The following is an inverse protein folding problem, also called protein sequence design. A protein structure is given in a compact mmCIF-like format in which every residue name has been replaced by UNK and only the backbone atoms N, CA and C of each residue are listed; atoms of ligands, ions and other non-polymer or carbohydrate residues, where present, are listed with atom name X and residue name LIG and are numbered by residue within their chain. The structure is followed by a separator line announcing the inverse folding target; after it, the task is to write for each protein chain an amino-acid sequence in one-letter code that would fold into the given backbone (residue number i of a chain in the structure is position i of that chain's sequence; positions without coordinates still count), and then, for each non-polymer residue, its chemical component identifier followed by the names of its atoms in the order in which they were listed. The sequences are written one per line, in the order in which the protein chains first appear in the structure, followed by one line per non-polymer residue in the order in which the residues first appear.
data_IF_448104980496
#
_entry.id   IF_448104980496
#
_cell.length_a   1.000
_cell.length_b   1.000
_cell.length_c   1.000
_cell.angle_alpha   90.00
_cell.angle_beta   90.00
_cell.angle_gamma   90.00
#
_symmetry.space_group_name_H-M   'P 1'
#
loop_
_entity.id
_entity.type
_entity.pdbx_description
1 polymer ?
#
# COMPACT_ATOMS: atom_id res chain seq x y z
N UNK A 1 1.00 10.77 2.75
CA UNK A 1 1.55 10.63 4.31
C UNK A 1 0.28 10.20 5.12
N UNK A 2 -0.07 9.27 5.99
CA UNK A 2 -1.22 9.41 6.55
C UNK A 2 -0.74 10.76 7.63
N UNK A 3 -2.13 11.84 8.59
CA UNK A 3 -1.41 13.02 9.26
C UNK A 3 -0.83 12.11 10.61
N UNK A 4 -1.00 10.96 11.12
CA UNK A 4 -0.58 10.35 12.34
C UNK A 4 0.87 10.43 12.24
N UNK A 5 1.32 9.47 11.06
CA UNK A 5 2.47 9.23 10.67
C UNK A 5 3.45 10.73 10.12
N UNK A 6 2.55 11.45 9.74
CA UNK A 6 3.43 12.58 9.76
C UNK A 6 3.57 13.69 11.06
N UNK A 7 2.43 13.75 12.02
CA UNK A 7 2.97 14.00 13.38
C UNK A 7 4.09 13.16 14.14
N UNK A 8 4.92 11.49 13.54
CA UNK A 8 6.10 11.29 14.46
C UNK A 8 6.75 11.67 13.46
N UNK A 9 7.35 12.07 12.14
CA UNK A 9 8.20 12.87 11.95
C UNK A 9 8.37 13.78 11.65
N UNK A 10 7.55 14.66 12.58
CA UNK A 10 7.57 16.07 13.22
C UNK A 10 8.15 16.14 14.30
N UNK A 11 8.35 15.29 15.09
CA UNK A 11 9.70 15.51 16.28
C UNK A 11 11.01 15.23 15.92
N UNK A 12 11.35 14.83 14.75
CA UNK A 12 12.55 15.01 14.21
C UNK A 12 13.04 16.38 14.11
N UNK A 13 14.61 16.32 14.77
CA UNK A 13 15.22 17.66 15.53
C UNK A 13 16.10 18.24 13.88
N UNK A 14 15.83 17.01 13.13
CA UNK A 14 17.00 17.27 11.69
C UNK A 14 15.35 17.28 10.53
N UNK A 15 14.88 18.14 9.87
CA UNK A 15 14.25 17.75 8.58
C UNK A 15 14.74 17.14 7.40
N UNK A 16 14.16 16.69 7.39
CA UNK A 16 14.51 15.61 5.94
C UNK A 16 13.22 15.20 4.64
N UNK A 17 12.98 15.12 3.51
CA UNK A 17 12.17 14.62 3.23
C UNK A 17 11.77 13.22 3.52
N UNK A 18 10.45 12.67 3.15
CA UNK A 18 10.51 10.86 2.99
C UNK A 18 11.81 10.73 2.20
N UNK A 19 12.32 10.69 1.13
CA UNK A 19 12.87 9.97 0.43
C UNK A 19 14.64 10.52 0.68
N UNK A 20 14.89 11.31 1.22
CA UNK A 20 15.78 11.23 2.35
C UNK A 20 15.71 10.36 3.70
N UNK A 21 14.76 10.44 4.33
CA UNK A 21 14.69 9.47 5.41
C UNK A 21 14.98 8.13 4.73
N UNK A 22 13.67 7.31 3.63
CA UNK A 22 14.23 6.66 3.19
C UNK A 22 15.41 6.07 3.06
N UNK A 23 16.30 6.88 2.17
CA UNK A 23 17.44 6.55 1.41
C UNK A 23 18.36 6.20 3.02
N UNK A 24 18.69 7.40 3.75
CA UNK A 24 19.44 7.25 4.95
C UNK A 24 19.33 5.75 5.69
N UNK A 25 18.34 5.45 5.87
CA UNK A 25 17.93 3.98 6.72
C UNK A 25 18.17 2.78 5.92
N UNK A 26 18.02 2.53 4.22
CA UNK A 26 18.60 2.05 3.96
C UNK A 26 19.87 1.81 3.68
N UNK A 27 20.64 3.11 3.75
CA UNK A 27 21.96 2.90 3.76
C UNK A 27 22.88 2.65 5.07
N UNK A 28 21.71 2.89 5.78
CA UNK A 28 22.81 2.90 7.30
C UNK A 28 22.93 1.64 7.21
N UNK A 29 22.28 0.46 6.71
CA UNK A 29 22.79 -1.00 6.94
C UNK A 29 23.66 -1.27 6.20
N UNK A 30 25.23 -1.95 7.28
CA UNK A 30 26.17 -2.17 6.25
C UNK A 30 26.42 -3.16 5.01
N UNK A 31 25.68 -4.23 5.58
CA UNK A 31 25.37 -4.80 4.52
C UNK A 31 24.71 -4.35 2.80
N UNK A 32 23.66 -3.12 2.66
CA UNK A 32 23.91 -3.03 1.85
C UNK A 32 24.39 -2.30 0.67
N UNK A 33 24.84 -2.77 -0.64
CA UNK A 33 26.02 -2.03 -1.29
C UNK A 33 25.10 -1.61 -3.03
N UNK A 34 23.78 -1.79 -3.09
CA UNK A 34 23.04 -0.88 -4.00
C UNK A 34 21.90 -0.29 -3.71
N UNK A 35 20.90 0.96 -3.70
CA UNK A 35 19.84 0.94 -3.48
C UNK A 35 19.29 1.90 -4.96
N UNK A 36 18.15 1.36 -5.63
CA UNK A 36 17.69 1.28 -6.34
C UNK A 36 16.25 2.04 -6.22
N UNK A 37 16.51 3.37 -6.78
CA UNK A 37 15.36 4.63 -6.65
C UNK A 37 14.61 4.96 -7.97
N UNK A 38 13.10 5.20 -7.72
CA UNK A 38 11.93 5.43 -8.77
C UNK A 38 12.35 6.98 -8.79
N UNK A 39 12.42 7.82 -9.47
CA UNK A 39 12.11 9.13 -9.97
C UNK A 39 11.66 9.37 -11.25
N UNK A 40 10.85 10.47 -11.29
CA UNK A 40 9.88 11.11 -12.07
C UNK A 40 10.30 12.55 -12.72
N UNK A 41 11.15 13.17 -11.92
CA UNK A 41 11.70 14.54 -12.09
C UNK A 41 12.77 14.85 -11.72
N UNK A 42 13.74 15.82 -12.37
CA UNK A 42 15.33 16.28 -12.48
C UNK A 42 15.40 16.53 -10.77
N UNK A 43 14.23 17.16 -9.92
CA UNK A 43 14.86 17.91 -8.19
C UNK A 43 15.07 16.24 -7.52
N UNK A 44 14.38 15.04 -8.27
CA UNK A 44 14.75 14.33 -6.92
C UNK A 44 15.78 13.26 -7.57
N UNK A 45 16.39 13.55 -9.13
CA UNK A 45 17.86 13.10 -9.08
C UNK A 45 18.68 13.92 -8.30
N UNK A 46 18.73 15.18 -8.52
CA UNK A 46 19.41 16.13 -7.75
C UNK A 46 19.38 16.03 -5.79
N UNK A 47 18.36 16.01 -5.37
CA UNK A 47 18.20 15.32 -4.10
C UNK A 47 18.99 13.85 -3.82
N UNK A 48 18.28 12.69 -4.53
CA UNK A 48 19.03 11.63 -4.30
C UNK A 48 20.52 11.31 -4.56
N UNK A 49 21.31 12.20 -5.32
CA UNK A 49 23.09 12.53 -5.69
C UNK A 49 23.37 12.72 -4.37
N UNK A 50 22.59 13.78 -3.38
CA UNK A 50 23.22 14.55 -2.63
C UNK A 50 22.77 13.74 -1.32
N UNK A 51 21.78 13.22 -0.98
CA UNK A 51 21.61 11.88 -0.09
C UNK A 51 22.48 10.99 -0.06
N UNK A 52 23.00 10.54 -1.69
CA UNK A 52 23.89 9.27 -1.49
C UNK A 52 25.48 9.69 -1.05
N UNK A 53 25.52 10.75 -1.43
CA UNK A 53 27.42 11.26 -1.14
C UNK A 53 27.30 11.64 0.35
N UNK A 54 25.73 12.27 1.49
CA UNK A 54 26.02 12.24 2.74
C UNK A 54 25.47 11.06 3.67
N UNK A 55 24.47 9.75 2.92
CA UNK A 55 24.60 8.70 3.81
C UNK A 55 25.43 7.81 3.97
N UNK A 56 26.07 6.89 4.89
CA UNK A 56 27.16 6.41 4.78
C UNK A 56 26.96 5.25 5.85
N UNK A 57 26.99 3.72 6.04
CA UNK A 57 26.39 3.06 6.91
C UNK A 57 26.23 3.69 8.51
N UNK A 58 26.01 3.32 9.22
CA UNK A 58 25.66 3.96 10.72
C UNK A 58 25.70 5.53 10.69
N UNK A 59 24.99 5.92 9.75
CA UNK A 59 25.19 7.52 9.85
C UNK A 59 23.61 7.90 10.34
N UNK A 60 22.50 6.89 10.76
CA UNK A 60 21.78 7.69 11.80
C UNK A 60 22.03 7.39 13.32
N UNK A 61 21.70 7.97 14.07
CA UNK A 61 21.88 8.08 15.46
C UNK A 61 20.68 7.33 16.47
N UNK A 62 20.85 6.88 17.55
CA UNK A 62 20.07 6.10 17.89
C UNK A 62 18.42 7.18 18.04
N UNK A 63 18.81 7.85 18.42
CA UNK A 63 17.08 9.14 18.48
C UNK A 63 16.34 8.79 16.80
N UNK A 64 17.22 9.13 15.91
CA UNK A 64 16.66 8.88 14.59
C UNK A 64 16.40 7.42 14.05
N UNK A 65 17.22 6.36 14.58
CA UNK A 65 16.49 4.98 14.58
C UNK A 65 15.34 4.68 15.14
N UNK A 66 15.36 5.33 16.86
CA UNK A 66 14.06 5.53 16.99
C UNK A 66 12.94 5.76 16.65
N UNK A 67 13.27 6.94 16.03
CA UNK A 67 11.90 7.41 15.38
C UNK A 67 11.55 6.84 13.73
N UNK A 68 12.39 6.11 13.40
CA UNK A 68 12.36 5.42 12.17
C UNK A 68 11.12 4.03 12.57
N UNK A 69 11.61 3.41 13.35
CA UNK A 69 10.34 2.93 14.56
C UNK A 69 9.67 3.28 14.45
N UNK A 70 9.07 4.14 15.45
CA UNK A 70 7.90 4.94 15.89
C UNK A 70 6.82 5.01 14.63
N UNK A 71 7.54 5.43 13.19
CA UNK A 71 7.00 5.18 12.28
C UNK A 71 6.47 4.53 11.79
N UNK A 72 7.28 3.00 11.47
CA UNK A 72 7.26 1.42 11.59
C UNK A 72 5.77 1.47 12.21
N UNK A 73 5.44 1.41 13.36
CA UNK A 73 4.55 0.90 14.36
C UNK A 73 3.57 1.65 14.03
N UNK A 74 3.68 2.90 13.50
CA UNK A 74 2.21 4.18 13.31
C UNK A 74 1.75 2.92 12.27
N UNK A 75 2.39 2.86 10.91
CA UNK A 75 1.72 2.56 10.26
C UNK A 75 1.19 1.47 10.44
N UNK A 76 1.55 -0.10 11.14
CA UNK A 76 0.89 -1.17 11.40
C UNK A 76 -0.49 -0.88 12.21
N UNK A 77 -0.43 -0.13 13.06
CA UNK A 77 -1.42 0.45 14.03
C UNK A 77 -2.49 0.80 12.88
N UNK A 78 -2.26 1.85 11.98
CA UNK A 78 -3.48 1.96 10.61
C UNK A 78 -3.29 1.30 9.40
N UNK A 79 -2.77 0.85 9.13
CA UNK A 79 -3.06 -0.56 8.22
C UNK A 79 -3.58 -1.62 8.95
N UNK A 80 -4.97 -1.86 8.52
CA UNK A 80 -5.38 -3.58 8.99
C UNK A 80 -4.91 -4.70 8.51
N UNK A 81 -4.37 -4.88 7.51
CA UNK A 81 -3.66 -5.98 7.05
C UNK A 81 -2.20 -5.96 6.61
N UNK A 82 -1.66 -6.59 7.19
CA UNK A 82 0.08 -6.89 6.54
C UNK A 82 0.42 -7.77 5.50
N UNK A 83 -0.07 -6.87 4.34
CA UNK A 83 -0.27 -7.20 2.85
C UNK A 83 1.19 -6.46 2.62
N UNK A 84 2.12 -6.88 1.84
CA UNK A 84 3.17 -5.73 1.26
C UNK A 84 2.62 -5.94 -0.38
N UNK A 85 1.89 -6.33 -0.66
CA UNK A 85 1.97 -6.41 -2.19
C UNK A 85 2.65 -7.01 -3.23
N UNK A 86 3.30 -7.74 -3.02
CA UNK A 86 4.01 -9.07 -4.10
C UNK A 86 3.21 -9.55 -4.72
N UNK A 87 2.08 -9.61 -4.65
CA UNK A 87 1.35 -10.53 -5.67
C UNK A 87 1.21 -12.48 -6.04
N UNK A 88 2.26 -12.84 -4.87
CA UNK A 88 2.43 -14.20 -4.92
C UNK A 88 1.22 -15.17 -4.72
N UNK A 89 0.22 -14.49 -4.05
CA UNK A 89 -1.30 -14.72 -3.92
C UNK A 89 -2.22 -15.00 -5.47
N UNK A 90 -1.40 -14.41 -6.18
CA UNK A 90 -2.48 -14.62 -7.65
C UNK A 90 -1.37 -15.45 -9.05
N UNK A 91 -2.21 -15.92 -9.86
CA UNK A 91 -3.91 -15.63 -9.75
C UNK A 91 -4.50 -16.06 -9.11
N UNK A 92 -5.53 -16.00 -8.32
CA UNK A 92 -6.93 -16.65 -7.46
C UNK A 92 -7.87 -17.75 -8.43
N UNK A 93 -7.78 -18.79 -8.79
CA UNK A 93 -8.53 -19.42 -8.98
C UNK A 93 -10.49 -19.33 -9.11
N UNK A 94 -10.47 -18.52 -7.88
CA UNK A 94 -11.85 -17.65 -8.36
C UNK A 94 -11.90 -15.68 -9.01
N UNK A 95 -10.85 -15.51 -9.49
CA UNK A 95 -10.62 -14.42 -9.75
C UNK A 95 -10.79 -13.21 -9.46
N UNK A 96 -10.57 -13.19 -7.50
CA UNK A 96 -10.36 -12.48 -6.91
C UNK A 96 -8.71 -11.72 -6.79
N UNK A 97 -8.55 -10.44 -7.14
CA UNK A 97 -7.53 -9.33 -7.29
C UNK A 97 -7.11 -8.97 -5.78
N UNK A 98 -6.48 -10.19 -4.82
CA UNK A 98 -6.46 -9.91 -3.65
C UNK A 98 -5.19 -9.17 -2.91
N UNK A 99 -4.77 -8.75 -3.88
CA UNK A 99 -3.83 -7.24 -3.42
C UNK A 99 -4.33 -5.98 -3.41
N UNK A 100 -5.27 -5.99 -4.62
CA UNK A 100 -5.56 -4.40 -4.86
C UNK A 100 -6.82 -4.34 -3.86
N UNK A 101 -7.72 -5.61 -3.31
CA UNK A 101 -8.41 -5.58 -2.17
C UNK A 101 -7.71 -5.43 -1.17
N UNK A 102 -6.90 -5.37 -0.86
CA UNK A 102 -6.17 -5.18 0.52
C UNK A 102 -5.43 -3.77 0.42
N UNK A 103 -5.24 -2.93 -0.65
CA UNK A 103 -4.26 -2.43 -1.20
C UNK A 103 -5.57 -1.08 -0.56
N UNK A 104 -6.82 -1.58 -1.16
CA UNK A 104 -7.88 -0.37 -1.10
C UNK A 104 -8.33 -0.31 0.35
N UNK A 105 -8.68 -1.76 0.90
CA UNK A 105 -9.08 -1.51 2.13
C UNK A 105 -8.30 -1.26 3.35
N UNK A 106 -7.09 -1.19 3.01
CA UNK A 106 -5.36 -0.57 3.98
C UNK A 106 -5.97 1.41 3.93
N UNK A 107 -5.83 1.50 2.41
CA UNK A 107 -6.04 2.97 2.08
C UNK A 107 -7.27 3.50 3.02
N UNK A 108 -8.27 2.74 2.76
CA UNK A 108 -9.48 3.21 3.83
C UNK A 108 -9.28 3.21 5.61
N UNK A 109 -8.55 2.84 5.81
CA UNK A 109 -8.10 2.88 7.70
C UNK A 109 -6.52 3.79 7.69
N UNK A 110 -6.29 3.99 6.52
CA UNK A 110 -5.00 4.21 7.17
C UNK A 110 -5.96 6.26 6.78
N UNK A 111 -6.40 6.73 5.82
CA UNK A 111 -6.66 8.02 5.20
C UNK A 111 -8.17 8.33 5.86
N UNK A 112 -9.16 7.33 6.44
CA UNK A 112 -10.24 7.84 6.94
C UNK A 112 -11.61 8.04 6.02
N UNK A 113 -11.28 8.66 4.61
CA UNK A 113 -11.94 8.51 3.40
C UNK A 113 -12.97 7.68 3.13
N UNK A 114 -13.80 7.32 3.49
CA UNK A 114 -14.90 6.11 3.08
C UNK A 114 -15.48 6.14 1.89
N UNK A 115 -16.17 7.53 1.21
CA UNK A 115 -16.70 7.34 -0.03
C UNK A 115 -15.61 7.25 -0.89
N UNK A 116 -14.56 7.97 -0.97
CA UNK A 116 -13.45 8.21 -2.61
C UNK A 116 -12.61 6.40 -2.25
N UNK A 117 -12.61 5.72 -0.98
CA UNK A 117 -12.48 4.18 -1.01
C UNK A 117 -13.24 3.39 -1.55
N UNK A 118 -14.34 3.41 -1.54
CA UNK A 118 -15.53 2.58 -1.96
C UNK A 118 -15.45 3.02 -3.52
N UNK A 119 -15.70 4.06 -3.90
CA UNK A 119 -15.70 4.12 -5.30
C UNK A 119 -14.54 3.65 -6.23
N UNK A 120 -13.16 4.18 -5.28
CA UNK A 120 -12.09 3.59 -5.60
C UNK A 120 -12.03 1.88 -5.70
N UNK A 121 -12.64 1.72 -4.76
CA UNK A 121 -12.34 -0.07 -4.99
C UNK A 121 -13.66 -0.57 -6.45
N UNK A 122 -14.70 0.46 -6.43
CA UNK A 122 -15.58 -0.21 -7.22
C UNK A 122 -14.70 0.31 -8.77
N UNK A 123 -14.33 1.55 -9.01
CA UNK A 123 -13.58 1.15 -10.03
C UNK A 123 -12.59 0.27 -10.34
N UNK A 124 -11.42 -0.16 -9.50
CA UNK A 124 -10.27 -1.10 -9.86
C UNK A 124 -10.77 -2.22 -10.03
N UNK A 125 -11.73 -2.79 -9.00
CA UNK A 125 -12.51 -4.07 -9.22
C UNK A 125 -13.85 -4.38 -10.31
N UNK A 126 -14.03 -3.33 -10.69
CA UNK A 126 -14.95 -3.39 -11.74
C UNK A 126 -14.32 -4.34 -13.22
N UNK A 127 -13.25 -4.68 -13.00
CA UNK A 127 -12.55 -4.96 -14.83
C UNK A 127 -12.96 -3.82 -15.33
N UNK A 128 -12.81 -2.76 -15.52
CA UNK A 128 -12.87 -1.95 -16.58
C UNK A 128 -10.80 -1.38 -16.93
N UNK A 129 -10.27 -1.19 -16.49
CA UNK A 129 -9.00 -1.69 -17.01
C UNK A 129 -7.97 -2.52 -17.54
N UNK A 130 -8.60 -3.66 -17.22
CA UNK A 130 -7.96 -5.13 -17.36
C UNK A 130 -9.39 -5.62 -18.34
N UNK A 131 -10.37 -5.63 -19.36
CA UNK A 131 -11.77 -6.27 -19.61
C UNK A 131 -12.07 -7.54 -19.09
N UNK A 132 -11.81 -7.54 -18.02
CA UNK A 132 -12.38 -8.97 -17.09
C UNK A 132 -13.69 -8.36 -16.41
N UNK A 133 -14.48 -10.00 -16.75
CA UNK A 133 -15.78 -10.03 -16.30
C UNK A 133 -15.75 -11.09 -15.76
N UNK A 134 -16.75 -11.62 -14.66
CA UNK A 134 -16.50 -10.48 -13.92
C UNK A 134 -15.30 -9.29 -13.45
N UNK A 135 -14.91 -8.77 -12.94
CA UNK A 135 -13.99 -7.78 -12.36
C UNK A 135 -13.01 -8.99 -10.91
N UNK A 136 -12.47 -8.18 -10.42
CA UNK A 136 -11.23 -8.69 -9.41
C UNK A 136 -12.36 -8.63 -7.86
N UNK A 137 -13.59 -9.24 -7.54
CA UNK A 137 -13.79 -8.46 -6.15
C UNK A 137 -13.92 -9.26 -5.11
N UNK A 138 -13.66 -9.13 -4.24
CA UNK A 138 -13.77 -9.33 -2.73
C UNK A 138 -14.64 -11.23 -2.21
N UNK A 139 -15.96 -10.86 -2.94
CA UNK A 139 -16.91 -11.39 -2.88
C UNK A 139 -16.98 -12.92 -3.93
N UNK A 140 -15.80 -12.76 -4.45
CA UNK A 140 -15.58 -14.09 -5.30
C UNK A 140 -14.77 -15.30 -4.85
N UNK A 141 -14.31 -14.76 -3.57
CA UNK A 141 -13.55 -15.86 -2.92
C UNK A 141 -14.39 -17.16 -2.23
N UNK A 142 -14.14 -18.03 -2.85
CA UNK A 142 -14.59 -19.65 -2.14
C UNK A 142 -13.92 -19.86 -1.04
N UNK A 143 -12.71 -18.95 -0.44
CA UNK A 143 -12.39 -19.65 0.88
C UNK A 143 -11.58 -21.13 0.49
N UNK A 144 -10.96 -21.53 -1.11
CA UNK A 144 -9.93 -22.23 -1.37
C UNK A 144 -8.42 -22.56 -0.50
N UNK A 145 -8.11 -21.63 0.20
CA UNK A 145 -6.91 -21.90 0.84
C UNK A 145 -5.56 -21.30 -0.12
N UNK A 146 -5.42 -21.51 -0.80
CA UNK A 146 -4.47 -21.46 -1.92
C UNK A 146 -3.74 -20.71 -1.79
N UNK A 147 -4.00 -19.09 -1.58
CA UNK A 147 -3.81 -18.33 -1.61
C UNK A 147 -2.64 -18.10 -0.50
N UNK A 148 -3.54 -18.82 0.83
CA UNK A 148 -2.18 -18.79 2.42
C UNK A 148 -1.05 -19.36 2.22
N UNK A 149 -0.82 -20.73 1.19
CA UNK A 149 -0.09 -21.02 1.08
C UNK A 149 0.85 -20.62 0.36
N UNK A 150 0.71 -19.57 -0.21
CA UNK A 150 1.65 -18.81 -1.22
C UNK A 150 2.23 -17.66 -0.52
N UNK A 151 1.38 -17.01 0.97
CA UNK A 151 1.43 -15.87 0.74
C UNK A 151 2.74 -16.01 2.01
N UNK A 152 3.77 -15.25 1.76
CA UNK A 152 4.96 -14.99 2.72
C UNK A 152 4.96 -14.19 4.31
N UNK A 153 4.06 -13.24 4.31
CA UNK A 153 3.03 -12.92 5.06
C UNK A 153 2.31 -13.50 5.90
N UNK A 154 1.64 -15.03 5.56
CA UNK A 154 1.54 -15.52 6.27
C UNK A 154 -0.16 -15.56 6.79
N UNK A 155 -0.46 -14.62 6.01
CA UNK A 155 -1.86 -13.78 6.16
C UNK A 155 -3.04 -14.94 5.95
N UNK A 156 -3.90 -14.98 6.70
CA UNK A 156 -5.63 -15.23 6.95
C UNK A 156 -6.12 -14.88 5.80
N UNK A 157 -5.87 -15.21 4.24
CA UNK A 157 -6.34 -13.96 3.28
C UNK A 157 -8.09 -14.56 3.08
N UNK A 158 -8.37 -15.66 3.14
CA UNK A 158 -9.76 -15.71 3.04
C UNK A 158 -11.07 -15.07 4.21
N UNK A 159 -10.41 -15.13 5.53
CA UNK A 159 -11.03 -14.04 6.48
C UNK A 159 -11.22 -12.52 6.45
N UNK A 160 -9.75 -12.14 5.97
CA UNK A 160 -9.30 -10.76 5.86
C UNK A 160 -10.42 -10.35 4.57
N UNK A 161 -10.63 -11.22 3.72
CA UNK A 161 -11.62 -10.76 2.47
C UNK A 161 -12.51 -10.58 2.65
N UNK A 162 -13.24 -11.32 3.84
CA UNK A 162 -14.53 -10.90 3.80
C UNK A 162 -14.95 -9.76 5.06
N UNK A 163 -14.03 -9.32 5.61
CA UNK A 163 -14.24 -7.59 6.18
C UNK A 163 -13.99 -7.09 4.88
N UNK A 164 -12.87 -7.07 3.90
CA UNK A 164 -13.18 -6.18 2.78
C UNK A 164 -14.54 -6.53 2.49
N UNK A 165 -15.27 -6.99 1.60
CA UNK A 165 -16.37 -7.53 1.22
C UNK A 165 -17.77 -6.57 2.27
N UNK A 166 -17.71 -6.68 3.65
CA UNK A 166 -18.35 -6.11 4.34
C UNK A 166 -18.22 -4.59 4.91
N UNK A 167 -16.81 -4.30 4.10
CA UNK A 167 -16.90 -2.41 4.54
C UNK A 167 -16.80 -1.77 3.11
N UNK A 168 -16.19 -2.57 2.00
CA UNK A 168 -16.35 -2.21 0.27
C UNK A 168 -17.36 -2.10 -0.37
N UNK A 169 -18.16 -3.56 -0.59
CA UNK A 169 -18.86 -4.23 -0.87
C UNK A 169 -20.62 -4.04 -0.65
N UNK A 170 -20.42 -3.00 -0.22
CA UNK A 170 -22.27 -2.40 0.45
C UNK A 170 -22.97 -2.06 -0.60
N UNK A 171 -24.43 -2.08 -0.40
CA UNK A 171 -25.88 -2.58 -1.15
C UNK A 171 -25.40 -1.08 -2.70
N UNK A 172 -24.72 0.02 -2.67
CA UNK A 172 -24.25 0.64 -3.59
C UNK A 172 -23.14 0.45 -4.42
N UNK A 173 -22.77 -1.07 -4.21
CA UNK A 173 -21.84 -1.00 -4.98
C UNK A 173 -22.01 -1.22 -6.75
N UNK A 174 -22.87 -1.43 -6.91
CA UNK A 174 -23.28 -1.87 -8.73
C UNK A 174 -23.60 -0.68 -9.25
N UNK A 175 -24.06 0.40 -8.20
CA UNK A 175 -24.48 1.92 -8.28
C UNK A 175 -22.94 2.09 -8.99
N UNK A 176 -21.55 2.03 -8.22
CA UNK A 176 -20.76 2.79 -8.20
C UNK A 176 -20.03 2.25 -9.22
N UNK A 177 -19.88 0.96 -9.81
CA UNK A 177 -19.55 0.03 -10.57
C UNK A 177 -20.10 0.64 -12.24
N UNK A 178 -21.52 0.44 -12.05
CA UNK A 178 -21.93 1.97 -13.30
C UNK A 178 -21.28 2.89 -13.34
N UNK A 179 -21.09 3.79 -12.55
CA UNK A 179 -20.59 5.41 -12.62
C UNK A 179 -19.17 5.13 -12.96
N UNK A 180 -18.52 4.38 -12.77
CA UNK A 180 -17.16 4.13 -13.36
C UNK A 180 -16.69 3.44 -13.97
N UNK A 181 -17.71 2.65 -14.76
CA UNK A 181 -17.64 2.33 -16.51
C UNK A 181 -17.76 3.25 -16.96
N UNK A 182 -19.22 4.44 -16.51
CA UNK A 182 -18.96 5.59 -17.32
C UNK A 182 -18.81 6.42 -17.83
N UNK A 183 -17.39 6.49 -16.66
CA UNK A 183 -16.47 7.74 -16.80
C UNK A 183 -15.15 7.36 -17.39
N UNK A 184 -15.35 6.14 -17.33
CA UNK A 184 -13.70 5.22 -18.15
C UNK A 184 -13.96 5.82 -19.78
N UNK A 185 -15.60 4.99 -20.10
CA UNK A 185 -15.89 5.32 -21.80
C UNK A 185 -15.97 6.94 -22.04
N UNK A 186 -15.80 7.97 -21.35
CA UNK A 186 -15.57 9.25 -21.31
C UNK A 186 -14.46 9.67 -21.31
N UNK A 187 -13.51 9.23 -21.11
CA UNK A 187 -11.77 9.56 -21.11
C UNK A 187 -11.18 8.87 -22.24
#
# INVERSE_FOLDING_TARGET
MPAEVEEVWNKATVKRTPAEWAFRWVWNHPEVTVVLSGMNEEAHIDENLRVADEAHPNSLDETEINLVNEVKQKYRELMKIGCTGCHYCMPCPSGVNIPECFSVYNNLHMFGNVDAAKFTYALRMSGVFTNSEPGGFASQCIECGQCVEKCPQSLKIPELLKDVVDELEGPDLEKRIAMAKQLFKKG
#
